data_IF_175910179471
#
_entry.id   IF_175910179471
#
_cell.length_a   1.000
_cell.length_b   1.000
_cell.length_c   1.000
_cell.angle_alpha   90.00
_cell.angle_beta   90.00
_cell.angle_gamma   90.00
#
_symmetry.space_group_name_H-M   'P 1'
#
loop_
_entity.id
_entity.type
_entity.pdbx_description
1 polymer ?
#
# COMPACT_ATOMS: atom_id res chain seq x y z
N UNK A 1 -24.95 -1.24 -6.53
CA UNK A 1 -24.04 -2.73 -5.84
C UNK A 1 -24.50 -2.86 -4.79
N UNK A 2 -24.24 -3.73 -4.12
CA UNK A 2 -24.73 -4.70 -2.83
C UNK A 2 -23.52 -4.32 -1.85
N UNK A 3 -23.34 -3.76 -0.76
CA UNK A 3 -22.35 -3.68 -0.14
C UNK A 3 -21.20 -4.97 -0.21
N UNK A 4 -20.07 -4.94 -0.25
CA UNK A 4 -19.02 -5.37 0.07
C UNK A 4 -19.17 -6.81 1.52
N UNK A 5 -19.00 -7.95 1.82
CA UNK A 5 -19.29 -8.63 2.65
C UNK A 5 -17.81 -9.35 3.39
N UNK A 6 -17.51 -8.73 4.02
CA UNK A 6 -16.38 -8.96 4.61
C UNK A 6 -16.67 -10.01 6.00
N UNK A 7 -16.40 -11.06 5.27
CA UNK A 7 -16.58 -12.96 6.10
C UNK A 7 -15.05 -13.38 6.88
N UNK A 8 -15.40 -13.79 7.82
CA UNK A 8 -14.16 -14.81 8.21
C UNK A 8 -14.27 -15.75 7.74
N UNK A 9 -13.38 -16.79 7.52
CA UNK A 9 -12.81 -18.16 7.78
C UNK A 9 -13.89 -18.91 7.87
N UNK A 10 -14.69 -18.87 8.85
CA UNK A 10 -15.94 -19.73 8.84
C UNK A 10 -17.27 -18.96 8.57
N UNK A 11 -17.14 -18.64 7.39
CA UNK A 11 -18.15 -17.56 6.65
C UNK A 11 -19.25 -16.77 7.64
N UNK A 12 -18.72 -15.81 9.18
CA UNK A 12 -19.08 -15.27 9.77
C UNK A 12 -19.14 -14.26 9.10
N UNK A 13 -20.06 -13.01 8.84
CA UNK A 13 -20.13 -11.77 8.41
C UNK A 13 -19.60 -11.23 9.48
N UNK A 14 -18.43 -10.25 9.08
CA UNK A 14 -17.31 -9.29 10.48
C UNK A 14 -18.01 -7.88 10.24
N UNK A 15 -18.04 -7.54 8.95
CA UNK A 15 -18.97 -6.59 8.29
C UNK A 15 -19.11 -6.09 6.65
N UNK A 16 -20.00 -5.29 6.66
CA UNK A 16 -20.12 -4.91 5.10
C UNK A 16 -19.81 -3.58 4.92
N UNK A 17 -19.33 -3.48 3.69
CA UNK A 17 -18.26 -1.92 3.04
C UNK A 17 -19.30 -1.31 1.90
N UNK A 18 -19.92 -0.34 2.21
CA UNK A 18 -20.34 0.58 0.96
C UNK A 18 -19.23 0.97 0.02
N UNK A 19 -19.25 0.32 -1.13
CA UNK A 19 -18.53 0.31 -2.22
C UNK A 19 -18.82 1.66 -2.65
N UNK A 20 -16.96 2.38 -3.33
CA UNK A 20 -17.07 3.66 -3.92
C UNK A 20 -16.88 3.43 -5.42
N UNK A 21 -17.53 4.22 -5.38
CA UNK A 21 -16.71 4.44 -7.41
C UNK A 21 -16.24 5.79 -7.86
N UNK A 22 -15.59 5.92 -8.89
CA UNK A 22 -15.01 7.04 -9.87
C UNK A 22 -16.16 7.76 -9.78
N UNK A 23 -16.43 8.91 -9.95
CA UNK A 23 -17.64 10.37 -10.16
C UNK A 23 -17.36 10.37 -11.47
N UNK A 24 -18.63 9.96 -12.66
CA UNK A 24 -18.94 10.03 -13.81
C UNK A 24 -17.86 11.37 -14.26
N UNK A 25 -17.58 10.85 -15.58
CA UNK A 25 -16.24 11.49 -16.21
C UNK A 25 -15.03 12.39 -15.58
N UNK A 26 -14.96 11.69 -14.24
CA UNK A 26 -13.66 12.10 -13.94
C UNK A 26 -12.57 11.50 -13.96
N UNK A 27 -11.34 11.77 -14.52
CA UNK A 27 -10.07 10.69 -13.75
C UNK A 27 -9.33 11.85 -12.74
N UNK A 28 -8.94 10.24 -12.27
CA UNK A 28 -7.88 10.65 -11.09
C UNK A 28 -6.55 11.15 -11.09
N UNK A 29 -6.43 12.88 -10.22
CA UNK A 29 -4.83 12.74 -10.72
C UNK A 29 -4.15 12.59 -9.30
N UNK A 30 -3.13 11.86 -9.46
CA UNK A 30 -1.86 11.63 -8.67
C UNK A 30 -1.60 13.01 -7.74
N UNK A 31 -1.49 14.32 -8.73
CA UNK A 31 -1.25 15.31 -7.59
C UNK A 31 -2.51 15.41 -6.16
N UNK A 32 -3.72 15.08 -6.28
CA UNK A 32 -4.52 15.48 -5.70
C UNK A 32 -4.63 14.59 -4.28
N UNK A 33 -4.17 13.18 -4.31
CA UNK A 33 -4.57 12.29 -3.20
C UNK A 33 -3.62 12.92 -1.82
N UNK A 34 -4.29 12.83 -0.72
CA UNK A 34 -3.87 13.01 0.84
C UNK A 34 -3.53 11.90 1.54
N UNK A 35 -2.37 10.58 1.25
CA UNK A 35 -2.09 9.78 2.05
C UNK A 35 -1.30 10.00 3.16
N UNK A 36 -0.73 11.12 3.21
CA UNK A 36 0.11 11.58 4.51
C UNK A 36 1.65 10.33 5.45
N UNK A 37 1.99 9.68 4.13
CA UNK A 37 2.41 8.50 4.44
C UNK A 37 4.09 9.06 4.78
N UNK A 38 4.66 9.85 3.53
CA UNK A 38 5.42 10.47 3.62
C UNK A 38 5.99 11.57 4.82
N UNK A 39 4.67 12.14 4.78
CA UNK A 39 4.75 13.58 6.45
C UNK A 39 5.47 12.60 7.54
N UNK A 40 4.21 11.39 7.68
CA UNK A 40 4.53 10.39 9.29
C UNK A 40 6.02 9.56 8.66
N UNK A 41 6.42 9.76 8.04
CA UNK A 41 7.91 8.70 8.02
C UNK A 41 8.83 9.70 8.34
N UNK A 42 9.04 10.80 7.63
CA UNK A 42 9.88 11.88 7.92
C UNK A 42 10.10 12.53 9.70
N UNK A 43 8.43 12.57 9.71
CA UNK A 43 8.46 13.01 11.16
C UNK A 43 9.18 12.02 12.02
N UNK A 44 8.52 10.63 12.12
CA UNK A 44 9.22 9.26 12.83
C UNK A 44 10.45 9.54 12.56
N UNK A 45 11.51 9.45 11.67
CA UNK A 45 12.49 9.34 11.18
C UNK A 45 12.97 10.63 12.10
N UNK A 46 12.78 11.39 12.60
CA UNK A 46 13.49 12.90 13.69
C UNK A 46 13.28 11.85 15.11
N UNK A 47 12.34 11.60 15.06
CA UNK A 47 12.73 10.94 16.64
C UNK A 47 13.11 9.58 16.59
N UNK A 48 13.56 8.67 15.70
CA UNK A 48 14.22 7.47 15.29
C UNK A 48 15.69 8.17 15.56
N UNK A 49 16.04 9.22 15.02
CA UNK A 49 17.78 9.63 15.08
C UNK A 49 17.91 10.34 16.51
N UNK A 50 16.97 11.14 16.73
CA UNK A 50 17.22 11.42 18.60
C UNK A 50 17.78 10.21 19.23
N UNK A 51 16.40 8.91 18.56
CA UNK A 51 16.34 7.79 19.73
C UNK A 51 18.05 7.30 19.17
N UNK A 52 18.75 6.78 18.70
CA UNK A 52 19.88 6.73 18.21
C UNK A 52 21.20 7.71 18.77
N UNK A 53 20.72 8.70 18.82
CA UNK A 53 21.82 9.76 19.36
C UNK A 53 21.68 9.78 20.66
N UNK A 54 20.69 9.11 21.54
CA UNK A 54 20.92 9.07 23.01
C UNK A 54 20.97 7.63 23.19
N UNK A 55 21.62 6.82 22.38
CA UNK A 55 22.15 5.25 22.71
C UNK A 55 21.20 4.24 23.24
N UNK A 56 19.51 4.59 22.83
CA UNK A 56 18.44 3.70 22.88
C UNK A 56 18.13 3.10 21.77
N UNK A 57 18.53 3.26 20.67
CA UNK A 57 18.67 2.17 19.25
C UNK A 57 20.18 2.48 18.85
N UNK A 58 20.76 0.83 18.94
CA UNK A 58 22.20 1.13 18.20
C UNK A 58 21.95 1.82 16.94
N UNK A 59 23.56 2.46 16.37
CA UNK A 59 23.82 3.50 15.13
C UNK A 59 23.26 2.31 13.85
N UNK A 60 24.25 0.73 13.98
CA UNK A 60 23.58 0.08 13.00
C UNK A 60 22.25 -0.22 12.15
N UNK A 61 21.34 -0.23 13.06
CA UNK A 61 19.68 -0.12 12.73
C UNK A 61 19.48 0.78 11.81
N UNK A 62 18.57 0.34 10.65
CA UNK A 62 18.00 0.74 9.80
C UNK A 62 16.61 1.61 9.88
N UNK A 63 16.09 2.69 10.14
CA UNK A 63 14.50 2.93 9.85
C UNK A 63 13.46 2.33 8.86
N UNK A 64 12.68 1.59 9.44
CA UNK A 64 11.76 1.19 8.30
C UNK A 64 10.26 1.58 8.19
N UNK A 65 10.05 2.00 7.04
CA UNK A 65 9.21 2.32 6.75
C UNK A 65 8.11 1.49 6.08
N UNK A 66 7.16 0.67 6.93
CA UNK A 66 6.01 0.06 6.00
C UNK A 66 5.19 0.54 5.99
N UNK A 67 4.52 0.51 4.24
CA UNK A 67 3.48 1.14 3.54
C UNK A 67 2.86 0.12 2.96
N UNK A 68 1.23 0.48 3.27
CA UNK A 68 0.52 -0.64 2.17
C UNK A 68 0.52 -0.62 0.88
N UNK A 69 0.29 -1.54 0.17
CA UNK A 69 0.22 -1.32 -1.63
C UNK A 69 -0.99 -0.58 -1.81
N UNK A 70 -0.81 0.24 -3.38
CA UNK A 70 -2.16 0.77 -3.53
C UNK A 70 -3.19 0.10 -4.21
N UNK A 71 -3.07 -1.32 -4.01
CA UNK A 71 -4.33 -2.41 -3.55
C UNK A 71 -4.97 -2.24 -2.92
N UNK A 72 -4.46 -2.24 -1.69
CA UNK A 72 -4.89 -2.47 -0.12
C UNK A 72 -6.40 -1.76 -0.08
N UNK A 73 -6.24 0.00 -0.27
CA UNK A 73 -7.58 0.68 0.27
C UNK A 73 -8.49 -0.05 -1.31
N UNK A 74 -7.86 -0.08 -2.58
CA UNK A 74 -9.32 -0.26 -3.36
C UNK A 74 -10.08 -1.79 -3.21
N UNK A 75 -9.37 -2.68 -3.12
CA UNK A 75 -10.21 -3.85 -3.52
C UNK A 75 -10.88 -4.03 -2.10
N UNK A 76 -10.96 -3.52 -0.81
CA UNK A 76 -12.12 -3.45 -0.04
C UNK A 76 -12.86 -2.39 -0.53
N UNK A 77 -12.73 -1.48 -0.49
CA UNK A 77 -13.83 0.15 -0.64
C UNK A 77 -14.42 0.26 -2.30
N UNK A 78 -13.91 -0.28 -3.12
CA UNK A 78 -14.35 0.20 -4.53
C UNK A 78 -15.10 -1.01 -5.70
N UNK A 79 -16.19 -0.88 -6.36
CA UNK A 79 -16.20 -1.77 -6.92
C UNK A 79 -15.47 -1.88 -8.15
N UNK A 80 -15.42 -3.41 -8.43
CA UNK A 80 -14.38 -4.00 -9.04
C UNK A 80 -13.97 -3.15 -10.74
N UNK A 81 -15.09 -2.63 -11.30
CA UNK A 81 -15.25 -2.54 -12.35
C UNK A 81 -14.43 -0.70 -12.46
N UNK A 82 -14.30 0.03 -11.16
CA UNK A 82 -13.37 1.45 -11.80
C UNK A 82 -11.94 1.31 -10.72
N UNK A 83 -11.50 -0.07 -10.13
CA UNK A 83 -10.16 -0.19 -9.98
C UNK A 83 -9.30 0.42 -11.14
N UNK A 84 -9.29 -0.38 -12.57
CA UNK A 84 -8.43 0.42 -13.21
C UNK A 84 -8.55 1.61 -13.49
N UNK A 85 -9.75 2.66 -12.89
CA UNK A 85 -9.50 3.72 -13.20
C UNK A 85 -9.02 4.57 -12.18
N UNK A 86 -8.60 3.73 -11.18
CA UNK A 86 -7.81 4.96 -10.02
C UNK A 86 -6.76 4.53 -9.50
N UNK A 87 -6.35 2.67 -9.73
CA UNK A 87 -5.07 2.50 -9.25
C UNK A 87 -3.73 3.11 -10.20
N UNK A 88 -3.77 3.12 -11.60
CA UNK A 88 -2.46 4.12 -11.73
C UNK A 88 -2.00 5.44 -11.30
N UNK A 89 -3.61 6.04 -10.98
CA UNK A 89 -3.08 7.76 -10.25
C UNK A 89 -2.54 6.88 -9.01
N UNK A 90 -3.46 6.23 -8.27
CA UNK A 90 -2.76 6.06 -6.97
C UNK A 90 -1.73 5.77 -6.98
N UNK A 91 -0.89 4.79 -7.73
CA UNK A 91 0.34 4.02 -7.75
C UNK A 91 1.59 5.56 -7.71
N UNK A 92 0.65 6.29 -8.89
CA UNK A 92 1.93 7.49 -9.26
C UNK A 92 2.06 8.35 -7.77
N UNK A 93 0.90 8.28 -6.95
CA UNK A 93 1.01 9.14 -5.73
C UNK A 93 2.05 8.19 -5.04
N UNK A 94 1.76 6.91 -4.88
CA UNK A 94 2.61 6.06 -3.65
C UNK A 94 3.99 6.40 -4.01
N UNK A 95 4.32 5.74 -5.09
CA UNK A 95 5.77 6.21 -6.12
C UNK A 95 6.18 7.57 -5.55
N UNK A 96 5.61 9.08 -5.31
CA UNK A 96 5.43 10.41 -5.41
C UNK A 96 6.29 9.95 -3.72
N UNK A 97 5.12 9.11 -2.90
CA UNK A 97 5.50 9.11 -1.55
C UNK A 97 6.76 8.50 -1.33
N UNK A 98 7.25 7.66 -1.70
CA UNK A 98 8.45 6.93 -1.79
C UNK A 98 9.87 7.50 -2.05
N UNK A 99 9.55 8.58 -3.16
CA UNK A 99 10.39 9.49 -3.43
C UNK A 99 10.76 10.72 -2.45
N UNK A 100 9.76 11.12 -2.46
CA UNK A 100 9.55 12.31 -1.00
C UNK A 100 10.46 11.42 0.31
N UNK A 101 10.49 10.68 1.10
CA UNK A 101 10.88 9.45 1.92
C UNK A 101 12.28 9.64 1.62
N UNK A 102 12.27 8.79 0.52
CA UNK A 102 14.17 8.98 0.23
C UNK A 102 14.54 9.83 -0.19
N UNK A 103 14.40 11.14 -0.17
CA UNK A 103 15.27 12.65 -0.32
C UNK A 103 15.15 13.13 0.77
N UNK A 104 14.23 12.65 2.12
CA UNK A 104 14.04 13.19 3.60
C UNK A 104 15.03 12.29 4.12
N UNK A 105 15.47 11.30 3.86
CA UNK A 105 16.14 10.02 4.53
C UNK A 105 18.06 8.93 3.99
N UNK A 106 18.72 9.59 4.68
CA UNK A 106 19.93 8.57 4.18
C UNK A 106 19.28 7.55 3.72
N UNK A 107 19.45 7.11 2.46
CA UNK A 107 19.23 5.85 1.83
C UNK A 107 19.72 4.26 2.08
N UNK A 108 21.30 4.63 2.73
CA UNK A 108 21.71 3.85 3.43
C UNK A 108 21.53 3.17 4.92
N UNK A 109 20.60 4.06 5.13
CA UNK A 109 19.91 4.23 6.89
C UNK A 109 18.04 3.32 6.85
N UNK A 110 17.75 3.53 5.46
CA UNK A 110 16.44 3.45 5.24
C UNK A 110 16.48 2.01 4.72
N UNK A 111 15.12 1.35 5.40
CA UNK A 111 14.25 0.71 4.76
C UNK A 111 12.93 0.33 4.19
N UNK A 112 12.27 -0.07 2.91
CA UNK A 112 10.80 0.43 2.76
C UNK A 112 10.25 -1.42 2.87
N UNK A 113 9.11 -1.32 3.55
CA UNK A 113 8.36 -2.99 3.44
C UNK A 113 6.83 -2.36 2.75
N UNK A 114 6.70 -3.00 1.56
CA UNK A 114 5.57 -2.91 1.45
C UNK A 114 4.09 -4.26 2.07
N UNK A 115 3.18 -3.50 2.33
CA UNK A 115 2.23 -4.65 3.19
C UNK A 115 1.09 -5.22 2.30
N UNK A 116 1.54 -6.28 1.79
CA UNK A 116 0.80 -7.19 0.81
C UNK A 116 0.05 -8.16 1.52
N UNK A 117 -1.46 -7.66 1.41
CA UNK A 117 -2.25 -8.31 2.21
C UNK A 117 -3.87 -8.43 1.10
N UNK A 118 -4.26 -7.65 0.50
CA UNK A 118 -5.29 -7.84 -0.51
C UNK A 118 -5.07 -8.85 -1.46
N UNK A 119 -4.11 -8.48 -1.94
CA UNK A 119 -3.24 -9.23 -3.31
C UNK A 119 -3.73 -10.85 -2.91
N UNK A 120 -2.94 -10.86 -1.71
CA UNK A 120 -3.43 -12.50 -0.99
C UNK A 120 -4.48 -13.01 -1.12
N UNK A 121 -4.91 -12.53 -0.70
CA UNK A 121 -6.54 -12.86 -0.80
C UNK A 121 -7.45 -12.73 -1.76
N UNK A 122 -7.09 -11.95 -2.89
CA UNK A 122 -7.55 -12.14 -4.04
C UNK A 122 -7.04 -13.30 -4.69
N UNK A 123 -5.39 -13.67 -4.27
CA UNK A 123 -5.14 -15.16 -5.07
C UNK A 123 -5.68 -16.43 -4.25
N UNK A 124 -6.44 -15.83 -3.72
CA UNK A 124 -7.49 -17.31 -3.18
C UNK A 124 -9.04 -16.99 -3.08
N UNK A 125 -8.98 -16.19 -4.05
CA UNK A 125 -10.57 -15.94 -4.64
C UNK A 125 -11.33 -15.13 -3.84
N UNK A 126 -10.99 -14.75 -3.21
CA UNK A 126 -11.83 -13.76 -1.38
C UNK A 126 -12.54 -12.76 -2.52
N UNK A 127 -12.33 -12.11 -3.40
CA UNK A 127 -13.07 -10.90 -4.02
C UNK A 127 -13.26 -11.39 -5.46
N UNK A 128 -14.44 -10.34 -5.52
CA UNK A 128 -15.37 -10.58 -7.27
C UNK A 128 -14.30 -10.19 -8.33
N UNK A 129 -14.29 -11.17 -9.09
CA UNK A 129 -13.32 -10.69 -10.69
C UNK A 129 -13.68 -8.70 -11.09
N UNK A 130 -12.73 -8.48 -11.51
CA UNK A 130 -12.64 -7.14 -12.14
C UNK A 130 -12.69 -7.47 -13.50
N UNK A 131 -12.49 -6.25 -14.41
CA UNK A 131 -12.18 -6.33 -15.89
C UNK A 131 -11.16 -6.63 -16.18
N UNK A 132 -9.50 -6.30 -15.22
CA UNK A 132 -8.45 -7.05 -15.17
C UNK A 132 -8.63 -7.92 -14.16
N UNK A 133 -7.46 -8.97 -14.71
CA UNK A 133 -7.10 -10.64 -14.13
C UNK A 133 -6.81 -9.84 -12.88
N UNK A 134 -6.66 -10.03 -11.86
CA UNK A 134 -6.26 -9.97 -10.35
C UNK A 134 -4.82 -10.05 -9.94
N UNK A 135 -4.53 -11.26 -10.53
CA UNK A 135 -2.54 -11.64 -10.88
C UNK A 135 -2.01 -10.79 -11.81
N UNK A 136 -2.38 -10.18 -12.93
CA UNK A 136 -1.69 -9.45 -13.69
C UNK A 136 -1.46 -7.63 -13.37
N UNK A 137 -2.92 -7.34 -12.36
CA UNK A 137 -3.35 -6.38 -12.25
C UNK A 137 -2.38 -6.21 -10.26
N UNK A 138 -2.28 -7.40 -9.22
CA UNK A 138 -1.21 -7.08 -8.64
C UNK A 138 0.13 -7.24 -8.88
N UNK A 139 0.87 -8.21 -10.18
CA UNK A 139 1.91 -7.97 -10.23
C UNK A 139 2.39 -6.90 -11.11
N UNK A 140 1.68 -6.35 -11.67
CA UNK A 140 1.73 -4.77 -12.12
C UNK A 140 2.17 -3.62 -11.24
N UNK A 141 1.31 -3.51 -9.83
CA UNK A 141 1.56 -2.66 -8.88
C UNK A 141 2.47 -3.14 -8.71
N UNK A 142 2.63 -4.15 -7.60
CA UNK A 142 3.87 -4.81 -7.54
C UNK A 142 5.31 -3.93 -7.87
N UNK A 143 5.42 -4.86 -8.81
CA UNK A 143 6.66 -4.33 -10.01
C UNK A 143 6.92 -2.94 -9.93
N UNK A 144 5.56 -1.99 -10.54
CA UNK A 144 5.95 -0.47 -10.62
C UNK A 144 6.44 0.02 -9.33
N UNK A 145 5.85 -0.18 -7.84
CA UNK A 145 6.18 0.53 -6.57
C UNK A 145 7.94 -0.29 -5.94
N UNK A 146 7.69 -1.49 -6.73
CA UNK A 146 9.35 -1.93 -6.28
C UNK A 146 10.22 -1.14 -6.76
N UNK A 147 10.09 -0.98 -8.25
CA UNK A 147 10.77 -0.23 -9.04
C UNK A 147 11.30 0.97 -8.61
N UNK A 148 10.45 1.71 -8.38
CA UNK A 148 9.82 2.49 -7.34
C UNK A 148 11.47 3.15 -6.49
N UNK A 149 11.53 2.35 -5.76
CA UNK A 149 12.29 2.28 -4.32
C UNK A 149 14.19 2.20 -4.86
N UNK A 150 14.84 3.33 -4.63
CA UNK A 150 16.36 3.65 -4.71
C UNK A 150 16.65 2.91 -4.72
N UNK A 151 17.54 1.90 -5.21
CA UNK A 151 18.70 0.86 -4.93
C UNK A 151 19.60 0.83 -3.78
N UNK A 152 20.09 1.90 -3.29
CA UNK A 152 20.68 1.72 -2.11
C UNK A 152 19.76 0.98 -0.88
N UNK A 153 18.49 1.42 -0.65
CA UNK A 153 17.33 1.23 -0.07
C UNK A 153 17.14 -0.30 0.14
N UNK A 154 17.18 -0.86 0.98
CA UNK A 154 16.27 -2.20 1.29
C UNK A 154 15.14 -2.42 0.95
N UNK A 155 14.71 -3.18 0.04
CA UNK A 155 12.93 -3.16 -0.03
C UNK A 155 12.86 -4.96 0.26
N UNK A 156 12.14 -4.61 1.30
CA UNK A 156 11.29 -6.11 1.52
C UNK A 156 9.32 -5.63 1.14
N UNK A 157 9.08 -6.96 0.79
CA UNK A 157 7.34 -7.26 0.91
C UNK A 157 6.68 -8.05 1.69
N UNK A 158 5.86 -7.46 2.77
CA UNK A 158 5.43 -8.14 3.62
C UNK A 158 4.04 -9.21 3.17
N UNK A 159 4.13 -10.63 3.24
CA UNK A 159 2.81 -11.25 2.49
C UNK A 159 1.97 -11.14 4.57
N UNK A 160 0.81 -10.49 4.46
CA UNK A 160 0.75 -10.43 5.51
C UNK A 160 -0.75 -11.30 5.32
N UNK A 161 -0.71 -12.70 5.64
CA UNK A 161 -1.55 -13.55 5.77
C UNK A 161 -2.57 -14.03 7.24
N UNK A 162 -2.92 -13.37 7.50
CA UNK A 162 -4.26 -14.06 8.74
C UNK A 162 -5.28 -14.35 8.12
N UNK A 163 -5.58 -15.44 8.82
CA UNK A 163 -6.59 -16.82 8.80
C UNK A 163 -7.70 -16.34 7.76
N UNK A 164 -7.47 -16.84 6.36
CA UNK A 164 -8.75 -17.06 5.43
C UNK A 164 -9.17 -18.70 6.01
N UNK A 165 -10.38 -19.11 5.14
CA UNK A 165 -10.71 -20.34 5.33
C UNK A 165 -10.61 -20.68 4.27
#
# INVERSE_FOLDING_TARGET
MPPFKFVQWDGKLIREIPRLRVKPGMTPDPATFKTGYAEMAIESWALFQRLQSDGVIPRQVKFQVSLPTPVAPTYNNMVPADRPKLLPALTEHFIGEVRAIAAAIPNDRLAIQWDVCQEVLAWEGYYEPGPVDFRTETLSVLTRIGDAVPTPIELGYHLCYGSPA
#
